data_IF_757470430005
#
_entry.id   IF_757470430005
#
_cell.length_a   1.000
_cell.length_b   1.000
_cell.length_c   1.000
_cell.angle_alpha   90.00
_cell.angle_beta   90.00
_cell.angle_gamma   90.00
#
_symmetry.space_group_name_H-M   'P 1'
#
loop_
_entity.id
_entity.type
_entity.pdbx_description
1 polymer ?
#
# COMPACT_ATOMS: atom_id res chain seq x y z
N UNK A 1 6.86 -6.77 -23.79
CA UNK A 1 5.33 -7.98 -22.74
C UNK A 1 5.29 -8.72 -24.56
N UNK A 2 5.15 -9.80 -24.08
CA UNK A 2 5.21 -10.74 -25.68
C UNK A 2 3.05 -10.78 -25.45
N UNK A 3 2.65 -10.85 -26.64
CA UNK A 3 0.98 -10.40 -27.26
C UNK A 3 -0.05 -10.85 -26.38
N UNK A 4 0.57 -13.05 -26.45
CA UNK A 4 0.00 -13.46 -25.47
C UNK A 4 0.27 -13.29 -24.08
N UNK A 5 1.24 -12.96 -23.46
CA UNK A 5 0.90 -12.28 -22.17
C UNK A 5 0.30 -11.17 -21.56
N UNK A 6 0.19 -10.24 -22.44
CA UNK A 6 -0.87 -8.57 -22.75
C UNK A 6 -2.24 -9.72 -22.38
N UNK A 7 -2.70 -10.32 -23.62
CA UNK A 7 -4.36 -11.07 -23.62
C UNK A 7 -3.79 -11.44 -21.71
N UNK A 8 -3.04 -12.31 -21.50
CA UNK A 8 -3.71 -13.39 -20.37
C UNK A 8 -3.50 -12.01 -18.93
N UNK A 9 -2.76 -11.38 -18.88
CA UNK A 9 -2.94 -9.98 -17.84
C UNK A 9 -3.94 -9.19 -17.95
N UNK A 10 -4.51 -9.34 -19.19
CA UNK A 10 -5.82 -8.00 -19.45
C UNK A 10 -6.93 -9.33 -18.85
N UNK A 11 -7.41 -10.24 -18.82
CA UNK A 11 -8.04 -11.22 -18.80
C UNK A 11 -7.93 -11.26 -17.08
N UNK A 12 -6.91 -10.99 -16.38
CA UNK A 12 -6.58 -10.91 -14.97
C UNK A 12 -6.76 -9.71 -14.48
N UNK A 13 -6.72 -8.91 -15.42
CA UNK A 13 -7.41 -7.30 -14.69
C UNK A 13 -8.89 -7.01 -14.73
N UNK A 14 -9.64 -7.93 -15.54
CA UNK A 14 -10.95 -8.43 -15.45
C UNK A 14 -11.45 -8.90 -15.04
N UNK A 15 -10.72 -9.82 -13.92
CA UNK A 15 -11.52 -10.60 -13.09
C UNK A 15 -10.99 -9.69 -11.45
N UNK A 16 -10.06 -9.07 -11.64
CA UNK A 16 -9.48 -8.14 -10.36
C UNK A 16 -10.69 -7.27 -10.48
N UNK A 17 -10.77 -6.71 -11.40
CA UNK A 17 -12.02 -5.53 -11.51
C UNK A 17 -13.62 -6.03 -11.24
N UNK A 18 -13.82 -6.82 -11.75
CA UNK A 18 -15.23 -7.89 -11.30
C UNK A 18 -15.44 -7.92 -9.58
N UNK A 19 -13.98 -8.29 -9.11
CA UNK A 19 -14.37 -8.40 -7.55
C UNK A 19 -14.39 -7.01 -7.04
N UNK A 20 -13.54 -5.97 -7.10
CA UNK A 20 -12.95 -4.88 -6.72
C UNK A 20 -15.08 -3.92 -7.12
N UNK A 21 -15.67 -4.39 -8.17
CA UNK A 21 -16.78 -3.77 -8.55
C UNK A 21 -17.94 -4.82 -8.14
N UNK A 22 -17.60 -5.76 -7.56
CA UNK A 22 -18.60 -6.72 -7.34
C UNK A 22 -19.32 -6.24 -5.74
N UNK A 23 -20.41 -7.30 -5.79
CA UNK A 23 -20.96 -7.19 -4.12
C UNK A 23 -20.10 -8.61 -3.09
N UNK A 24 -20.59 -8.10 -1.64
CA UNK A 24 -19.54 -9.52 -0.99
C UNK A 24 -20.35 -10.75 -1.61
N UNK A 25 -21.60 -10.72 -1.43
CA UNK A 25 -22.88 -12.31 -1.78
C UNK A 25 -21.80 -12.59 -2.88
N UNK A 26 -21.33 -12.23 -3.97
CA UNK A 26 -20.88 -12.92 -5.45
C UNK A 26 -19.21 -12.92 -4.47
N UNK A 27 -18.62 -12.85 -4.03
CA UNK A 27 -17.06 -12.78 -4.03
C UNK A 27 -16.89 -14.18 -4.26
N UNK A 28 -17.15 -15.17 -3.04
CA UNK A 28 -16.91 -16.61 -3.66
C UNK A 28 -16.76 -17.13 -4.50
N UNK A 29 -17.64 -16.99 -5.59
CA UNK A 29 -17.43 -17.07 -7.12
C UNK A 29 -16.56 -16.13 -7.65
N UNK A 30 -16.47 -14.89 -7.63
CA UNK A 30 -15.50 -14.27 -8.01
C UNK A 30 -14.05 -14.66 -7.82
N UNK A 31 -13.62 -15.35 -6.66
CA UNK A 31 -12.62 -15.27 -6.10
C UNK A 31 -12.38 -16.82 -6.80
N UNK A 32 -12.97 -17.54 -6.67
CA UNK A 32 -12.81 -18.84 -7.32
C UNK A 32 -12.54 -18.41 -9.10
N UNK A 33 -13.53 -17.90 -9.69
CA UNK A 33 -12.95 -17.72 -10.52
C UNK A 33 -11.68 -17.59 -10.94
N UNK A 34 -11.28 -16.05 -10.15
CA UNK A 34 -9.83 -15.53 -10.49
C UNK A 34 -8.47 -16.72 -10.19
N UNK A 35 -8.85 -17.83 -9.35
CA UNK A 35 -7.97 -18.70 -8.18
C UNK A 35 -7.77 -19.54 -9.56
N UNK A 36 -9.17 -20.18 -10.18
CA UNK A 36 -9.23 -20.77 -11.51
C UNK A 36 -8.88 -20.96 -12.61
N UNK A 37 -8.43 -18.86 -12.98
CA UNK A 37 -7.88 -18.37 -14.26
C UNK A 37 -6.65 -18.58 -13.76
N UNK A 38 -5.92 -18.16 -13.08
CA UNK A 38 -4.57 -18.45 -12.46
C UNK A 38 -3.76 -19.59 -12.62
N UNK A 39 -4.50 -20.79 -12.34
CA UNK A 39 -3.87 -21.95 -12.41
C UNK A 39 -4.10 -22.41 -13.84
N UNK A 40 -5.07 -21.77 -14.57
CA UNK A 40 -5.38 -22.18 -15.73
C UNK A 40 -4.24 -21.68 -16.75
N UNK A 41 -3.40 -21.23 -16.41
CA UNK A 41 -2.86 -19.69 -17.52
C UNK A 41 -1.26 -20.40 -16.75
N UNK A 42 -0.74 -20.99 -17.62
CA UNK A 42 1.09 -21.66 -17.40
C UNK A 42 2.13 -19.88 -17.16
N UNK A 43 1.48 -18.95 -17.84
CA UNK A 43 2.51 -17.87 -17.32
C UNK A 43 2.29 -17.33 -16.09
N UNK A 44 0.82 -17.35 -15.61
CA UNK A 44 0.66 -17.04 -14.26
C UNK A 44 1.26 -17.71 -12.89
N UNK A 45 1.07 -19.30 -13.55
CA UNK A 45 1.26 -20.15 -12.58
C UNK A 45 2.83 -20.35 -12.65
N UNK A 46 3.80 -20.20 -13.45
CA UNK A 46 5.52 -19.85 -13.21
C UNK A 46 5.55 -18.94 -12.40
N UNK A 47 4.54 -17.72 -12.81
CA UNK A 47 5.41 -16.43 -11.81
C UNK A 47 4.78 -16.76 -10.45
N UNK A 48 3.57 -17.46 -10.38
CA UNK A 48 3.35 -17.47 -8.74
C UNK A 48 4.28 -18.51 -8.07
N UNK A 49 4.92 -19.77 -8.95
CA UNK A 49 5.80 -20.77 -8.45
C UNK A 49 7.03 -19.76 -7.62
N UNK A 50 7.40 -18.88 -8.57
CA UNK A 50 8.68 -17.95 -8.05
C UNK A 50 8.60 -16.86 -7.28
N UNK A 51 7.09 -16.56 -6.71
CA UNK A 51 6.51 -15.82 -6.08
C UNK A 51 7.11 -16.47 -4.37
N UNK A 52 6.26 -17.74 -4.63
CA UNK A 52 6.33 -18.51 -3.83
C UNK A 52 7.86 -19.01 -3.23
N UNK A 53 8.75 -18.79 -4.07
CA UNK A 53 10.49 -19.83 -3.91
C UNK A 53 10.81 -18.58 -2.51
N UNK A 54 11.15 -19.82 -1.41
CA UNK A 54 11.58 -19.22 0.08
C UNK A 54 10.22 -18.44 0.54
N UNK A 55 9.43 -18.47 0.01
CA UNK A 55 8.06 -17.49 1.17
C UNK A 55 7.81 -18.34 1.97
N UNK A 56 7.39 -17.86 3.43
CA UNK A 56 6.85 -18.33 4.22
C UNK A 56 5.52 -17.89 4.80
N UNK A 57 4.35 -18.30 3.85
CA UNK A 57 3.46 -18.32 4.21
C UNK A 57 2.35 -17.96 5.35
N UNK A 58 2.84 -19.07 6.55
CA UNK A 58 2.22 -18.37 7.80
C UNK A 58 2.78 -17.54 8.62
N UNK A 59 4.04 -17.52 8.67
CA UNK A 59 4.96 -15.91 9.37
C UNK A 59 4.21 -14.67 8.57
N UNK A 60 4.51 -14.95 7.60
CA UNK A 60 3.90 -13.78 6.73
C UNK A 60 2.38 -13.38 6.99
N UNK A 61 1.84 -14.13 6.87
CA UNK A 61 0.18 -14.08 7.02
C UNK A 61 0.13 -14.05 8.76
N UNK A 62 0.55 -14.23 9.40
CA UNK A 62 0.16 -13.39 11.07
C UNK A 62 1.07 -12.33 11.36
N UNK A 63 2.07 -12.40 10.38
CA UNK A 63 2.47 -10.82 10.16
C UNK A 63 1.46 -9.37 9.78
N UNK A 64 0.73 -10.00 8.57
CA UNK A 64 -0.53 -9.43 8.08
C UNK A 64 -1.39 -8.87 8.73
N UNK A 65 -1.75 -9.99 9.60
CA UNK A 65 -3.18 -10.03 10.84
C UNK A 65 -2.64 -9.43 12.19
N UNK A 66 -2.08 -8.76 12.24
CA UNK A 66 -1.45 -8.18 13.15
C UNK A 66 -1.62 -6.93 13.12
N UNK A 67 -2.48 -6.48 14.81
CA UNK A 67 -2.33 -4.81 14.95
C UNK A 67 -3.95 -4.60 14.40
N UNK A 68 -4.59 -5.63 14.08
CA UNK A 68 -6.39 -4.94 14.05
C UNK A 68 -6.84 -4.02 12.81
N UNK A 69 -5.76 -4.42 11.71
CA UNK A 69 -5.72 -3.40 10.43
C UNK A 69 -5.13 -4.85 9.29
N UNK A 70 -5.78 -5.13 8.54
CA UNK A 70 -4.86 -6.50 7.46
C UNK A 70 -3.57 -5.46 6.56
N UNK A 71 -2.15 -6.04 6.96
CA UNK A 71 -1.05 -5.27 6.14
C UNK A 71 -0.13 -6.73 5.19
N UNK A 72 -0.64 -5.72 3.52
CA UNK A 72 0.73 -5.90 3.06
C UNK A 72 1.87 -6.22 3.05
N UNK A 73 2.91 -7.31 2.78
CA UNK A 73 4.24 -7.16 3.18
C UNK A 73 4.93 -6.43 1.38
N UNK A 74 5.87 -5.33 1.72
CA UNK A 74 6.76 -5.35 1.40
C UNK A 74 7.26 -5.88 -0.22
N UNK A 75 6.93 -5.45 -1.35
CA UNK A 75 7.66 -6.43 -2.71
C UNK A 75 6.53 -6.85 -3.00
N UNK A 76 6.53 -7.02 -4.47
CA UNK A 76 5.22 -7.45 -5.14
C UNK A 76 5.44 -9.10 -5.11
N UNK A 77 6.53 -9.73 -5.17
CA UNK A 77 6.91 -11.18 -5.21
C UNK A 77 5.97 -11.73 -3.88
N UNK A 78 6.39 -10.87 -2.75
CA UNK A 78 5.47 -11.48 -1.19
C UNK A 78 4.30 -11.15 -1.38
N UNK A 79 3.75 -10.06 -1.97
CA UNK A 79 2.27 -9.75 -2.07
C UNK A 79 1.56 -10.68 -3.13
N UNK A 80 1.98 -11.39 -4.34
CA UNK A 80 1.41 -12.31 -5.04
C UNK A 80 1.44 -13.44 -4.27
N UNK A 81 2.75 -13.61 -3.52
CA UNK A 81 2.51 -15.07 -3.05
C UNK A 81 1.37 -15.16 -1.57
N UNK A 82 1.32 -13.97 -0.49
CA UNK A 82 0.74 -14.12 0.36
C UNK A 82 -0.98 -13.43 -0.01
N UNK A 83 -1.28 -12.72 -1.24
CA UNK A 83 -2.40 -12.96 -1.55
C UNK A 83 -3.58 -13.85 -2.10
N UNK A 84 -2.40 -14.55 -3.40
CA UNK A 84 -2.94 -15.86 -3.72
C UNK A 84 -2.90 -16.71 -2.56
N UNK A 85 -2.61 -17.24 -1.48
CA UNK A 85 -2.58 -17.80 -0.50
C UNK A 85 -3.80 -17.52 0.56
N UNK A 86 -3.96 -16.31 1.01
CA UNK A 86 -4.99 -15.74 1.49
C UNK A 86 -6.40 -16.25 0.50
N UNK A 87 -6.25 -15.65 -0.56
CA UNK A 87 -7.41 -16.45 -1.38
C UNK A 87 -7.83 -17.95 -1.70
N UNK A 88 -6.70 -18.42 -1.30
CA UNK A 88 -6.69 -19.84 -1.54
C UNK A 88 -7.48 -20.00 -0.19
N UNK A 89 -7.12 -19.73 1.02
CA UNK A 89 -7.84 -20.15 2.06
C UNK A 89 -9.01 -19.27 2.41
N UNK A 90 -9.78 -18.63 2.16
CA UNK A 90 -10.80 -18.04 1.94
C UNK A 90 -11.87 -18.95 1.12
N UNK A 91 -11.37 -19.06 -0.18
CA UNK A 91 -11.95 -20.29 -1.02
C UNK A 91 -12.51 -21.90 -0.43
N UNK A 92 -11.55 -22.08 0.30
CA UNK A 92 -11.53 -23.03 1.30
C UNK A 92 -12.06 -23.24 1.69
N UNK A 93 -12.54 -22.32 2.47
CA UNK A 93 -13.09 -21.75 3.88
C UNK A 93 -12.10 -22.23 5.52
N UNK A 94 -11.24 -22.42 5.39
CA UNK A 94 -9.73 -22.34 6.20
C UNK A 94 -10.01 -20.96 6.90
N UNK A 95 -9.95 -20.04 6.29
CA UNK A 95 -10.23 -18.35 6.67
C UNK A 95 -11.75 -18.39 6.61
N UNK A 96 -12.47 -17.70 7.25
CA UNK A 96 -14.02 -17.52 7.40
C UNK A 96 -13.77 -16.29 6.70
N UNK A 97 -14.59 -15.38 5.40
CA UNK A 97 -14.52 -14.91 4.60
C UNK A 97 -15.08 -13.46 5.71
N UNK A 98 -16.37 -13.68 5.92
CA UNK A 98 -17.21 -12.56 6.94
C UNK A 98 -16.24 -12.36 7.86
N UNK A 99 -15.99 -13.18 8.65
CA UNK A 99 -15.20 -12.71 9.83
C UNK A 99 -13.89 -11.82 9.13
N UNK A 100 -13.39 -12.68 8.74
CA UNK A 100 -11.66 -11.64 8.40
C UNK A 100 -12.35 -10.01 7.75
N UNK A 101 -13.47 -10.32 7.08
CA UNK A 101 -13.52 -8.79 6.63
C UNK A 101 -13.61 -7.73 7.74
N UNK A 102 -14.77 -8.37 8.71
CA UNK A 102 -15.59 -7.79 9.49
C UNK A 102 -14.22 -6.95 10.62
N UNK A 103 -13.28 -8.44 11.14
CA UNK A 103 -12.08 -7.99 11.70
C UNK A 103 -11.09 -6.95 10.88
N UNK A 104 -10.52 -6.90 10.23
CA UNK A 104 -10.09 -5.79 9.44
C UNK A 104 -10.10 -4.84 8.82
N UNK A 105 -12.03 -4.92 8.27
CA UNK A 105 -12.26 -3.21 7.46
C UNK A 105 -13.78 -3.11 7.49
N UNK A 106 -13.74 -3.11 8.69
CA UNK A 106 -14.76 -2.51 9.58
C UNK A 106 -15.33 -1.28 8.86
N UNK A 107 -16.61 -1.80 8.23
CA UNK A 107 -17.26 -0.47 7.77
C UNK A 107 -18.80 -0.63 8.20
N UNK A 108 -19.84 0.51 8.00
CA UNK A 108 -21.67 0.06 8.53
C UNK A 108 -21.91 -0.88 7.80
N UNK A 109 -22.00 -1.59 6.73
CA UNK A 109 -22.12 -2.93 6.19
C UNK A 109 -20.94 -3.67 5.61
N UNK A 110 -21.41 -4.86 4.96
CA UNK A 110 -20.33 -5.55 4.65
C UNK A 110 -20.14 -5.70 3.26
N UNK A 111 -21.11 -5.09 2.38
CA UNK A 111 -20.44 -4.72 1.33
C UNK A 111 -19.60 -3.52 1.43
N UNK A 112 -19.38 -2.49 2.34
CA UNK A 112 -18.54 -1.58 2.33
C UNK A 112 -17.32 -2.08 3.15
N UNK A 113 -17.54 -2.99 3.74
CA UNK A 113 -16.39 -4.06 4.12
C UNK A 113 -15.59 -4.49 3.29
N UNK A 114 -16.39 -5.25 2.38
CA UNK A 114 -15.47 -5.70 1.16
C UNK A 114 -15.07 -4.57 0.36
N UNK A 115 -15.72 -3.43 0.09
CA UNK A 115 -15.24 -2.78 -0.82
C UNK A 115 -13.88 -2.11 -0.84
N UNK A 116 -13.56 -2.29 0.96
CA UNK A 116 -12.28 -1.63 1.32
C UNK A 116 -11.61 -2.69 0.94
N UNK A 117 -12.27 -3.75 1.77
CA UNK A 117 -11.12 -5.54 1.34
C UNK A 117 -10.18 -5.15 -0.17
N UNK A 118 -11.14 -5.03 -0.77
CA UNK A 118 -11.04 -5.11 -2.95
C UNK A 118 -9.89 -4.20 -3.28
N UNK A 119 -10.37 -2.57 -2.47
CA UNK A 119 -9.43 -1.20 -3.10
C UNK A 119 -8.17 -1.64 -2.10
N UNK A 120 -8.25 -2.23 -0.72
CA UNK A 120 -6.79 -2.22 -0.29
C UNK A 120 -5.92 -3.70 -0.68
N UNK A 121 -6.44 -4.95 -1.05
CA UNK A 121 -5.67 -5.92 -0.72
C UNK A 121 -6.10 -6.11 -2.40
N UNK A 122 -6.79 -6.33 -3.38
CA UNK A 122 -7.18 -7.01 -4.64
C UNK A 122 -6.63 -6.28 -5.82
N UNK A 123 -6.26 -4.86 -6.12
CA UNK A 123 -5.87 -4.28 -6.11
C UNK A 123 -3.98 -3.75 -6.73
N UNK A 124 -3.74 -3.76 -5.28
CA UNK A 124 -2.22 -3.94 -5.13
C UNK A 124 -2.19 -5.45 -5.26
N UNK A 125 -2.61 -6.38 -5.57
CA UNK A 125 -2.58 -7.59 -5.71
C UNK A 125 -2.10 -7.35 -7.53
N UNK A 126 -3.34 -7.11 -8.08
CA UNK A 126 -2.87 -7.23 -9.14
C UNK A 126 -1.70 -6.36 -10.01
N UNK A 127 -1.63 -5.13 -9.27
CA UNK A 127 -0.57 -4.14 -9.51
C UNK A 127 0.79 -5.35 -9.51
N UNK A 128 1.10 -5.88 -7.93
CA UNK A 128 2.15 -7.17 -8.02
C UNK A 128 2.13 -7.66 -8.83
N UNK A 129 1.22 -8.81 -9.34
CA UNK A 129 1.42 -9.32 -10.72
C UNK A 129 1.82 -8.95 -11.64
N UNK A 130 1.24 -7.79 -12.32
CA UNK A 130 2.09 -7.05 -13.62
C UNK A 130 3.64 -6.96 -13.08
N UNK A 131 4.37 -6.82 -12.09
CA UNK A 131 5.56 -6.34 -12.11
C UNK A 131 6.29 -7.68 -11.85
N UNK A 132 5.78 -8.39 -10.88
CA UNK A 132 6.25 -10.29 -10.82
C UNK A 132 6.46 -10.72 -12.50
N UNK A 133 5.09 -10.86 -13.01
CA UNK A 133 5.36 -10.87 -14.85
C UNK A 133 6.29 -10.55 -15.64
N UNK A 134 6.58 -9.40 -15.47
CA UNK A 134 7.43 -8.29 -16.23
C UNK A 134 9.10 -8.22 -16.20
N UNK A 135 9.06 -9.01 -14.60
CA UNK A 135 10.40 -9.23 -14.09
C UNK A 135 11.39 -7.84 -13.57
N UNK A 136 10.70 -6.31 -13.72
CA UNK A 136 10.88 -5.77 -13.15
C UNK A 136 10.64 -5.87 -11.14
N UNK A 137 11.27 -6.85 -10.85
CA UNK A 137 10.81 -7.10 -9.53
C UNK A 137 11.69 -8.03 -8.97
N UNK A 138 13.08 -8.66 -9.46
CA UNK A 138 14.19 -8.92 -8.77
C UNK A 138 15.79 -8.13 -8.63
N UNK A 139 15.85 -7.68 -7.37
CA UNK A 139 17.02 -6.44 -7.35
C UNK A 139 17.25 -5.23 -7.81
N UNK A 140 16.98 -4.33 -6.65
CA UNK A 140 17.44 -2.99 -6.48
C UNK A 140 17.34 -2.67 -5.27
N UNK A 141 18.12 -3.53 -4.69
CA UNK A 141 19.91 -3.20 -4.09
C UNK A 141 20.61 -2.73 -4.95
N UNK A 142 21.14 -1.36 -5.35
CA UNK A 142 21.60 -1.42 -6.56
C UNK A 142 21.22 -0.92 -7.64
N UNK A 143 21.07 0.59 -8.23
CA UNK A 143 21.50 1.05 -9.53
C UNK A 143 19.67 1.27 -10.10
N UNK A 144 19.36 2.33 -9.71
CA UNK A 144 18.24 3.05 -11.02
C UNK A 144 18.04 4.21 -10.36
N UNK A 145 18.85 5.57 -11.12
CA UNK A 145 18.99 6.97 -11.22
C UNK A 145 17.14 7.02 -11.31
N UNK A 146 15.95 6.64 -11.03
CA UNK A 146 14.75 7.22 -10.91
C UNK A 146 14.48 7.95 -9.77
N UNK A 147 14.26 8.44 -9.60
CA UNK A 147 13.94 9.83 -7.93
C UNK A 147 12.51 8.89 -7.12
N UNK A 148 12.39 7.63 -7.30
CA UNK A 148 10.95 6.87 -6.85
C UNK A 148 11.05 6.50 -6.24
N UNK A 149 12.12 5.69 -4.93
CA UNK A 149 12.56 4.76 -4.18
C UNK A 149 11.10 4.48 -2.80
N UNK A 150 10.94 3.48 -2.63
CA UNK A 150 10.17 3.37 -0.84
C UNK A 150 11.12 3.81 -0.03
N UNK A 151 10.22 4.63 0.93
CA UNK A 151 10.78 5.56 1.88
C UNK A 151 11.24 4.36 2.91
N UNK A 152 12.78 4.62 3.13
CA UNK A 152 13.35 3.82 3.87
C UNK A 152 13.16 3.69 5.44
N UNK A 153 12.89 2.42 6.30
CA UNK A 153 12.26 2.46 7.86
C UNK A 153 13.18 4.13 8.41
N UNK A 154 14.77 4.41 8.04
CA UNK A 154 15.48 5.26 8.89
C UNK A 154 14.79 6.83 8.76
N UNK A 155 14.21 6.52 7.67
CA UNK A 155 13.65 7.98 7.15
C UNK A 155 12.06 8.38 8.09
N UNK A 156 11.41 7.06 8.09
CA UNK A 156 10.22 6.91 9.12
C UNK A 156 10.68 7.25 10.47
N UNK A 157 11.43 6.40 11.17
CA UNK A 157 12.02 6.63 12.36
C UNK A 157 12.67 8.07 12.91
N UNK A 158 13.53 8.52 12.05
CA UNK A 158 13.18 10.10 12.10
C UNK A 158 12.49 11.27 12.15
N UNK A 159 11.45 10.85 10.82
CA UNK A 159 10.16 11.78 10.52
C UNK A 159 9.20 11.87 11.62
N UNK A 160 8.69 10.48 11.93
CA UNK A 160 7.57 10.18 12.40
C UNK A 160 7.84 10.86 13.96
N UNK A 161 8.46 11.21 14.46
CA UNK A 161 8.77 11.85 16.04
C UNK A 161 8.30 13.83 15.71
N UNK A 162 8.97 14.01 14.40
CA UNK A 162 8.95 14.85 13.96
C UNK A 162 7.93 15.62 14.08
N UNK A 163 7.22 15.18 12.86
CA UNK A 163 5.55 15.30 12.40
C UNK A 163 4.84 15.37 13.84
N UNK A 164 5.13 14.47 14.39
CA UNK A 164 4.19 14.37 15.65
C UNK A 164 4.03 15.33 16.54
N UNK A 165 5.12 16.17 17.04
CA UNK A 165 5.71 17.14 17.82
C UNK A 165 5.13 18.54 16.62
N UNK A 166 5.49 18.46 15.33
CA UNK A 166 5.17 19.65 14.80
C UNK A 166 3.60 19.64 14.94
N UNK A 167 2.71 18.56 15.10
CA UNK A 167 1.36 18.85 15.25
C UNK A 167 0.76 19.11 16.46
N UNK A 168 1.69 19.08 17.71
CA UNK A 168 1.26 19.41 18.84
C UNK A 168 1.46 20.83 18.79
N UNK A 169 2.54 21.53 18.22
CA UNK A 169 2.77 22.79 18.46
C UNK A 169 1.85 23.39 17.59
N UNK A 170 1.56 22.85 16.39
CA UNK A 170 0.11 23.71 15.85
C UNK A 170 -1.45 23.67 16.29
N UNK A 171 -1.60 22.43 17.61
CA UNK A 171 -2.21 22.43 18.38
C UNK A 171 -2.23 23.51 19.65
N UNK A 172 -0.82 23.68 20.15
CA UNK A 172 -0.72 24.52 21.31
C UNK A 172 -0.66 26.34 20.87
N UNK A 173 -0.70 26.58 19.29
CA UNK A 173 -0.58 27.62 18.53
C UNK A 173 -2.40 28.24 18.50
N UNK A 174 -2.81 29.41 19.61
CA UNK A 174 -3.95 29.98 19.58
C UNK A 174 -4.11 31.02 18.29
N UNK A 175 -2.67 31.70 17.88
CA UNK A 175 -2.82 32.74 16.83
C UNK A 175 -3.38 32.17 15.62
N UNK A 176 -3.36 30.61 15.47
CA UNK A 176 -3.64 30.07 14.02
C UNK A 176 -5.70 30.30 14.03
N UNK A 177 -6.23 30.65 12.74
CA UNK A 177 -7.42 30.63 12.15
C UNK A 177 -7.38 29.41 11.89
N UNK A 178 -8.69 28.73 12.82
CA UNK A 178 -9.13 27.36 12.19
C UNK A 178 -8.73 26.72 11.08
N UNK A 179 -9.30 27.61 9.66
CA UNK A 179 -8.87 27.33 8.51
C UNK A 179 -7.26 27.18 8.15
N UNK A 180 -6.59 27.61 8.83
CA UNK A 180 -4.54 27.45 8.90
C UNK A 180 -4.95 26.08 9.54
N UNK A 181 -5.23 26.00 10.63
CA UNK A 181 -5.01 24.80 11.00
C UNK A 181 -5.36 23.08 10.68
N UNK A 182 -6.91 23.56 10.01
CA UNK A 182 -7.41 22.26 9.17
C UNK A 182 -6.10 22.11 8.18
N UNK A 183 -5.77 22.89 7.19
CA UNK A 183 -4.77 23.05 6.04
C UNK A 183 -3.18 22.67 6.50
N UNK A 184 -3.17 22.82 7.97
CA UNK A 184 -1.83 22.72 8.19
C UNK A 184 -1.92 20.52 9.08
N UNK A 185 -2.91 20.49 9.35
CA UNK A 185 -2.85 19.31 9.75
C UNK A 185 -3.30 18.34 8.44
N UNK A 186 -3.87 18.68 7.88
CA UNK A 186 -3.95 18.15 6.56
C UNK A 186 -2.30 17.40 5.84
N UNK A 187 -1.99 18.76 5.79
CA UNK A 187 -0.48 18.73 5.28
C UNK A 187 -0.02 17.51 6.06
N UNK A 188 0.58 17.70 7.13
CA UNK A 188 0.78 16.97 8.24
C UNK A 188 0.82 15.45 8.46
N UNK A 189 -0.64 15.12 7.73
CA UNK A 189 -1.43 13.66 7.85
C UNK A 189 -0.86 13.33 6.52
N UNK A 190 -0.76 14.17 5.20
CA UNK A 190 -0.48 13.59 4.84
C UNK A 190 0.31 13.45 4.05
N UNK A 191 1.79 14.10 4.64
CA UNK A 191 3.41 13.67 4.75
C UNK A 191 3.38 12.19 5.42
N UNK A 192 2.59 12.20 6.59
CA UNK A 192 2.51 11.05 7.58
C UNK A 192 2.08 9.80 6.90
N UNK A 193 0.66 9.69 6.09
CA UNK A 193 0.56 8.32 4.99
C UNK A 193 1.14 8.60 4.34
N UNK A 194 2.44 9.64 3.02
CA UNK A 194 3.31 9.16 2.10
C UNK A 194 4.49 8.42 2.62
N UNK A 195 4.94 8.97 4.09
CA UNK A 195 6.25 8.18 4.46
C UNK A 195 5.14 6.84 4.94
N UNK A 196 4.07 6.40 5.41
CA UNK A 196 3.89 5.12 5.43
C UNK A 196 3.37 4.89 4.52
N UNK A 197 2.53 4.93 2.89
CA UNK A 197 2.34 3.95 2.17
C UNK A 197 3.07 4.28 0.85
N UNK A 198 3.62 5.75 0.75
CA UNK A 198 4.11 5.92 -0.49
C UNK A 198 5.45 5.61 -0.68
N UNK A 199 6.26 6.40 -1.96
CA UNK A 199 7.32 6.05 -2.25
C UNK A 199 7.70 7.81 -2.00
N UNK A 200 9.01 7.51 -2.66
CA UNK A 200 10.07 8.83 -2.35
C UNK A 200 9.53 10.25 -3.12
N UNK A 201 8.88 9.86 -4.18
CA UNK A 201 8.69 10.78 -5.20
C UNK A 201 7.18 11.65 -4.42
N UNK A 202 6.80 10.98 -3.33
CA UNK A 202 5.15 10.86 -3.46
C UNK A 202 5.58 11.99 -2.09
N UNK A 203 6.52 11.51 -1.37
CA UNK A 203 7.07 12.62 0.23
C UNK A 203 7.47 13.64 -0.41
N UNK A 204 8.42 13.67 -1.64
CA UNK A 204 9.03 14.79 -1.81
C UNK A 204 7.30 16.08 -2.88
N UNK A 205 6.47 15.10 -3.24
CA UNK A 205 5.79 16.48 -3.60
C UNK A 205 4.59 16.44 -2.78
N UNK A 206 4.46 15.99 -1.55
CA UNK A 206 3.52 16.06 -0.04
C UNK A 206 4.74 17.50 0.48
N UNK A 207 6.03 17.15 0.93
CA UNK A 207 6.67 17.93 1.38
C UNK A 207 7.16 19.22 0.60
N UNK A 208 6.67 19.26 -0.88
CA UNK A 208 6.63 20.50 -1.34
C UNK A 208 5.85 21.62 -0.91
N UNK A 209 3.91 20.84 -0.94
CA UNK A 209 3.20 21.31 -0.61
C UNK A 209 3.35 21.59 0.99
N UNK A 210 3.61 20.76 1.74
CA UNK A 210 3.96 21.34 3.03
C UNK A 210 4.58 22.78 3.00
N UNK A 211 5.65 23.13 2.52
CA UNK A 211 6.30 23.91 2.39
C UNK A 211 5.40 25.38 1.82
N UNK A 212 5.04 25.15 0.46
CA UNK A 212 4.21 26.04 -0.14
C UNK A 212 2.93 26.53 1.17
N UNK A 213 2.53 26.07 1.96
CA UNK A 213 1.58 26.00 2.27
C UNK A 213 1.76 26.87 4.20
N UNK A 214 2.77 26.35 4.42
CA UNK A 214 3.51 26.63 6.05
C UNK A 214 4.63 27.91 5.65
N UNK A 215 4.42 28.56 4.88
CA UNK A 215 5.55 29.42 3.56
C UNK A 215 6.15 30.32 5.12
N UNK A 216 4.84 31.02 5.58
CA UNK A 216 4.59 32.42 6.31
C UNK A 216 4.45 31.97 7.81
N UNK A 217 4.42 30.02 8.22
CA UNK A 217 3.94 29.93 9.77
C UNK A 217 5.35 30.30 10.16
N UNK A 218 6.05 31.02 10.74
CA UNK A 218 7.36 31.24 11.70
C UNK A 218 7.74 30.41 12.57
N UNK A 219 6.42 29.31 13.58
CA UNK A 219 6.73 28.09 14.74
C UNK A 219 7.15 27.03 13.96
N UNK A 220 6.23 26.87 12.57
CA UNK A 220 6.65 26.00 11.75
C UNK A 220 8.29 25.69 10.66
N UNK A 221 8.63 26.97 11.20
CA UNK A 221 9.77 26.95 10.14
C UNK A 221 11.28 25.90 10.78
N UNK A 222 11.62 25.56 12.32
CA UNK A 222 12.53 24.96 12.41
C UNK A 222 12.27 23.49 11.79
N UNK A 223 10.74 23.02 12.31
CA UNK A 223 10.13 21.77 11.82
C UNK A 223 10.35 21.52 10.60
N UNK A 224 9.75 22.49 9.79
CA UNK A 224 10.10 22.27 8.37
C UNK A 224 11.87 22.05 8.00
N UNK A 225 12.54 22.82 8.21
CA UNK A 225 14.17 22.62 8.32
C UNK A 225 14.60 21.83 8.38
N UNK A 226 14.22 21.24 9.90
CA UNK A 226 14.78 19.12 10.81
C UNK A 226 14.03 18.44 9.29
N UNK A 227 13.04 18.50 8.31
CA UNK A 227 12.44 17.46 7.62
C UNK A 227 12.92 17.46 6.54
N UNK A 228 13.28 18.65 5.97
CA UNK A 228 14.15 19.13 4.42
C UNK A 228 15.53 17.91 4.79
N UNK A 229 16.24 18.46 6.18
CA UNK A 229 17.49 18.15 6.13
C UNK A 229 17.49 16.06 6.22
N UNK A 230 16.65 15.73 6.53
CA UNK A 230 16.16 14.36 6.59
C UNK A 230 16.15 13.91 5.50
N UNK A 231 14.92 14.63 4.70
CA UNK A 231 14.73 13.76 3.10
C UNK A 231 16.24 14.22 2.28
N UNK A 232 17.03 15.10 2.34
CA UNK A 232 18.22 15.23 1.56
C UNK A 232 19.11 14.58 2.39
N UNK A 233 19.14 13.98 3.46
CA UNK A 233 19.97 12.95 3.67
C UNK A 233 19.84 11.42 3.20
N UNK A 234 18.55 11.47 2.97
CA UNK A 234 18.07 9.89 2.12
C UNK A 234 17.95 10.48 0.99
N UNK A 235 18.19 11.42 0.03
CA UNK A 235 18.29 11.38 -1.09
C UNK A 235 16.84 11.45 -1.44
N UNK A 236 16.04 12.05 -1.12
CA UNK A 236 14.28 12.30 -1.39
C UNK A 236 14.41 13.39 -1.86
N UNK A 237 14.87 14.46 -1.61
CA UNK A 237 14.54 15.80 -1.93
C UNK A 237 16.04 16.36 -2.71
#
# INVERSE_FOLDING_TARGET
MDENLQQVYAELTARCKRIKEGKYIMSGNTIAALLRYITSQPALMACLERCNYGFRYGTELEKAMTGGIFKLPLGSRKVVALVTGLLFELDRGSINFHNFIKQYYRAADVDASFDMFAGSVIMPYLMAFKNALSGEGEEVSAGLDGDDKPVSSGVKEQLMPVILQFTEEIAADNALTDEAREDFYAMLEGLYYSLELSRAKMVKAVFLGLQAVMRDYRHGAPYIRTIKNVLKQFAII
#
